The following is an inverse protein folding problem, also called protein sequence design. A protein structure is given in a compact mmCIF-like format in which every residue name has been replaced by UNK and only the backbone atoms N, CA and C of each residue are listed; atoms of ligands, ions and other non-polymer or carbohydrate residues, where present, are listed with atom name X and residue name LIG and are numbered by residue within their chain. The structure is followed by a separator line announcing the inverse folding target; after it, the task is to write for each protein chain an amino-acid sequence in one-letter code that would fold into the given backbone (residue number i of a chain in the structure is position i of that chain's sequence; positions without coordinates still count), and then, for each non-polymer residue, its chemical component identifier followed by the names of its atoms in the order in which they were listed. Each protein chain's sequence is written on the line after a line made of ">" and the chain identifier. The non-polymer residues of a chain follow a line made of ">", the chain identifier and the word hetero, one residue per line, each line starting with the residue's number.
data_IF_938989559079
#
_entry.id   IF_938989559079
#
_cell.length_a   1.000
_cell.length_b   1.000
_cell.length_c   1.000
_cell.angle_alpha   90.00
_cell.angle_beta   90.00
_cell.angle_gamma   90.00
#
_symmetry.space_group_name_H-M   'P 1'
#
loop_
_entity.id
_entity.type
_entity.pdbx_description
1 polymer ?
#
# COMPACT_ATOMS: atom_id res chain seq x y z
N UNK A 1 -11.75 6.40 -37.12
CA UNK A 1 -11.52 7.44 -36.16
C UNK A 1 -10.21 6.83 -36.92
N UNK A 2 -9.27 7.84 -37.82
CA UNK A 2 -8.17 7.72 -38.30
C UNK A 2 -7.56 7.93 -37.39
N UNK A 3 -6.07 7.26 -36.78
CA UNK A 3 -5.17 7.24 -36.39
C UNK A 3 -3.91 7.69 -37.16
N UNK A 4 -3.74 9.31 -36.63
CA UNK A 4 -2.72 10.49 -36.84
C UNK A 4 -1.20 9.54 -36.75
N UNK A 5 -0.72 8.88 -37.68
CA UNK A 5 0.63 8.71 -37.78
C UNK A 5 1.65 10.01 -37.12
N UNK A 6 1.97 10.24 -36.14
CA UNK A 6 2.60 11.02 -35.60
C UNK A 6 4.12 10.23 -35.48
N UNK A 7 5.03 10.85 -36.51
CA UNK A 7 6.37 10.36 -36.06
C UNK A 7 6.52 11.00 -34.43
N UNK A 8 7.13 10.11 -33.83
CA UNK A 8 7.42 10.01 -32.45
C UNK A 8 8.80 10.43 -32.03
N UNK A 9 9.58 10.31 -33.09
CA UNK A 9 10.95 10.25 -33.53
C UNK A 9 11.89 11.64 -33.55
N UNK A 10 11.16 12.49 -34.28
CA UNK A 10 11.46 13.69 -35.00
C UNK A 10 10.91 15.04 -33.87
N UNK A 11 11.51 15.82 -33.67
CA UNK A 11 10.79 16.64 -32.76
C UNK A 11 10.72 17.96 -33.37
N UNK A 12 9.00 17.87 -33.28
CA UNK A 12 8.38 19.21 -34.03
C UNK A 12 8.84 20.60 -33.50
N UNK A 13 9.71 20.74 -34.36
CA UNK A 13 10.04 22.80 -33.52
C UNK A 13 9.04 23.26 -33.65
N UNK A 14 8.18 23.39 -34.42
CA UNK A 14 6.84 24.58 -34.57
C UNK A 14 5.58 24.23 -34.54
N UNK A 15 5.30 22.87 -33.28
CA UNK A 15 4.27 22.62 -32.60
C UNK A 15 3.71 23.34 -31.62
N UNK A 16 2.58 24.35 -31.57
CA UNK A 16 2.06 24.76 -30.57
C UNK A 16 1.27 24.18 -29.11
N UNK A 17 1.07 22.75 -29.82
CA UNK A 17 0.39 22.20 -28.99
C UNK A 17 1.22 21.40 -28.25
N UNK A 18 1.62 21.33 -26.38
CA UNK A 18 2.29 20.61 -25.73
C UNK A 18 1.66 19.57 -25.68
N UNK A 19 2.60 18.40 -25.98
CA UNK A 19 2.45 17.00 -26.22
C UNK A 19 2.55 16.30 -24.93
N UNK A 20 1.32 15.58 -24.42
CA UNK A 20 2.06 15.01 -23.38
C UNK A 20 2.99 14.02 -22.91
N UNK A 21 4.27 14.50 -22.42
CA UNK A 21 5.15 13.88 -22.40
C UNK A 21 5.26 12.68 -21.63
N UNK A 22 6.47 11.49 -21.79
CA UNK A 22 6.67 10.69 -21.16
C UNK A 22 6.46 11.09 -19.80
N UNK A 23 5.81 10.22 -18.72
CA UNK A 23 5.50 9.89 -17.44
C UNK A 23 6.99 10.28 -16.45
N UNK A 24 7.17 11.68 -16.16
CA UNK A 24 8.39 11.45 -15.09
C UNK A 24 8.70 10.30 -14.47
N UNK A 25 9.85 10.14 -14.93
CA UNK A 25 10.63 8.90 -14.04
C UNK A 25 10.68 9.50 -12.25
N UNK A 26 10.38 9.16 -11.62
CA UNK A 26 10.73 9.89 -10.09
C UNK A 26 12.07 10.31 -10.12
N UNK A 27 12.40 11.39 -9.98
CA UNK A 27 13.39 11.95 -9.81
C UNK A 27 14.71 11.65 -8.80
N UNK A 28 14.07 10.75 -7.88
CA UNK A 28 14.78 10.56 -7.16
C UNK A 28 15.33 8.73 -7.25
N UNK A 29 16.25 8.57 -6.56
CA UNK A 29 16.75 6.97 -6.59
C UNK A 29 15.94 6.23 -6.16
N UNK A 30 15.99 4.69 -6.43
CA UNK A 30 14.73 3.53 -5.73
C UNK A 30 14.97 3.60 -4.23
N UNK A 31 16.30 3.78 -3.80
CA UNK A 31 16.59 3.65 -2.51
C UNK A 31 16.04 4.86 -1.86
N UNK A 32 16.21 6.29 -1.84
CA UNK A 32 15.37 7.62 -1.50
C UNK A 32 13.91 7.41 -1.46
N UNK A 33 13.44 6.82 -2.88
CA UNK A 33 11.88 6.58 -2.92
C UNK A 33 11.60 6.06 -1.43
N UNK A 34 12.09 4.82 -1.64
CA UNK A 34 12.15 3.34 -0.68
C UNK A 34 12.07 4.30 1.07
N UNK A 35 12.85 5.40 1.11
CA UNK A 35 12.89 5.96 2.37
C UNK A 35 11.98 6.93 2.72
N UNK A 36 11.65 7.99 2.01
CA UNK A 36 10.32 8.77 1.70
C UNK A 36 9.30 8.26 2.12
N UNK A 37 8.77 6.94 1.28
CA UNK A 37 7.54 6.30 1.51
C UNK A 37 7.26 5.45 2.98
N UNK A 38 8.98 4.74 3.45
CA UNK A 38 8.32 4.36 4.71
C UNK A 38 8.28 5.70 5.56
N UNK A 39 8.99 6.75 5.73
CA UNK A 39 8.95 8.03 6.51
C UNK A 39 7.22 8.34 6.66
N UNK A 40 6.48 8.25 5.11
CA UNK A 40 5.17 9.06 5.39
C UNK A 40 4.43 7.48 6.02
N UNK A 41 4.42 6.75 5.74
CA UNK A 41 4.20 5.47 6.34
C UNK A 41 4.03 5.85 7.75
N UNK A 42 4.95 5.65 8.26
CA UNK A 42 5.08 6.18 9.96
C UNK A 42 4.67 7.21 10.48
N UNK A 43 4.24 8.28 9.40
CA UNK A 43 3.73 9.91 9.53
C UNK A 43 2.37 9.58 9.72
N UNK A 44 2.06 8.53 8.98
CA UNK A 44 0.27 7.95 8.42
C UNK A 44 -0.19 6.94 9.53
N UNK A 45 0.41 6.07 10.12
CA UNK A 45 0.26 5.26 11.43
C UNK A 45 0.31 6.50 12.50
N UNK A 46 1.08 6.60 12.93
CA UNK A 46 1.39 8.11 14.00
C UNK A 46 0.09 8.76 14.09
N UNK A 47 -0.50 9.41 13.02
CA UNK A 47 -1.29 10.39 13.03
C UNK A 47 -2.81 9.43 13.00
N UNK A 48 -3.14 8.54 12.59
CA UNK A 48 -3.75 7.29 12.67
C UNK A 48 -3.86 6.84 14.62
N UNK A 49 -3.28 6.86 15.20
CA UNK A 49 -2.66 6.48 16.61
C UNK A 49 -2.35 4.84 16.23
N UNK A 50 -2.02 4.42 15.25
CA UNK A 50 -1.71 3.21 14.62
C UNK A 50 -0.36 2.51 15.27
N UNK A 51 -0.43 1.62 16.32
CA UNK A 51 0.56 0.74 16.95
C UNK A 51 1.40 -0.56 16.38
N UNK A 52 2.48 -1.18 15.88
CA UNK A 52 3.11 -2.13 15.27
C UNK A 52 3.72 -2.82 16.73
N UNK A 53 2.55 -3.97 16.81
CA UNK A 53 3.14 -5.19 17.89
C UNK A 53 3.56 -6.23 17.05
N UNK A 54 4.55 -7.00 17.73
CA UNK A 54 5.28 -7.57 16.84
C UNK A 54 4.96 -8.99 17.85
N UNK A 55 4.68 -10.15 17.42
CA UNK A 55 4.01 -11.28 18.23
C UNK A 55 4.90 -12.43 17.85
N UNK A 56 5.22 -13.00 18.39
CA UNK A 56 5.86 -15.00 18.17
C UNK A 56 4.73 -16.23 18.48
N UNK A 57 4.49 -16.80 17.89
CA UNK A 57 3.19 -17.89 18.37
C UNK A 57 3.53 -19.06 17.55
N UNK A 58 2.88 -20.02 17.91
CA UNK A 58 3.10 -21.30 17.30
C UNK A 58 2.85 -21.28 15.89
N UNK A 59 3.61 -22.24 15.30
CA UNK A 59 3.44 -22.19 13.17
C UNK A 59 1.67 -22.95 13.28
N UNK A 60 1.40 -24.24 14.64
CA UNK A 60 -0.07 -24.35 13.60
C UNK A 60 -1.19 -23.29 14.51
N UNK A 61 -1.15 -22.54 15.23
CA UNK A 61 -1.52 -21.23 15.27
C UNK A 61 -1.93 -20.14 14.63
N UNK A 62 -1.07 -19.77 13.94
CA UNK A 62 -0.75 -18.97 12.43
C UNK A 62 -1.89 -19.38 11.28
N UNK A 63 -1.22 -21.08 11.17
CA UNK A 63 -1.89 -21.25 10.12
C UNK A 63 -3.38 -21.52 9.93
N UNK A 64 -4.12 -22.07 11.27
CA UNK A 64 -5.46 -22.11 12.01
C UNK A 64 -5.88 -20.71 11.70
N UNK A 65 -5.28 -19.29 11.83
CA UNK A 65 -5.23 -18.16 11.65
C UNK A 65 -6.18 -17.72 10.24
N UNK A 66 -5.05 -18.28 9.80
CA UNK A 66 -5.11 -17.91 8.23
C UNK A 66 -6.36 -18.66 7.67
N UNK A 67 -6.82 -19.66 7.68
CA UNK A 67 -7.58 -20.08 7.29
C UNK A 67 -9.10 -19.81 7.78
N UNK A 68 -9.32 -19.21 8.70
CA UNK A 68 -10.31 -18.72 9.71
C UNK A 68 -10.85 -17.64 8.21
N UNK A 69 -9.24 -16.57 8.58
CA UNK A 69 -9.26 -15.35 7.82
C UNK A 69 -9.77 -15.46 6.31
N UNK A 70 -9.16 -16.60 5.64
CA UNK A 70 -9.37 -16.78 4.42
C UNK A 70 -11.32 -17.16 4.28
N UNK A 71 -11.75 -17.81 5.16
CA UNK A 71 -13.08 -18.72 5.33
C UNK A 71 -14.17 -17.37 5.53
N UNK A 72 -13.12 -16.30 6.18
CA UNK A 72 -14.11 -15.18 5.95
C UNK A 72 -13.97 -14.02 5.14
N UNK A 73 -12.95 -14.01 4.25
CA UNK A 73 -12.67 -13.36 3.49
C UNK A 73 -11.94 -12.09 4.01
N UNK A 74 -11.48 -11.81 4.96
CA UNK A 74 -10.87 -10.76 5.42
C UNK A 74 -9.28 -10.98 5.84
N UNK A 75 -8.79 -9.96 6.05
CA UNK A 75 -7.44 -10.16 6.47
C UNK A 75 -6.78 -10.69 7.39
N UNK A 76 -6.13 -11.31 7.85
CA UNK A 76 -5.52 -11.96 9.19
C UNK A 76 -5.36 -10.96 10.03
N UNK A 77 -5.04 -9.99 9.56
CA UNK A 77 -4.69 -8.31 10.35
C UNK A 77 -5.96 -8.10 11.12
N UNK A 78 -6.95 -7.84 9.92
CA UNK A 78 -7.97 -7.39 10.74
C UNK A 78 -9.05 -8.34 11.81
N UNK A 79 -8.81 -9.71 11.39
CA UNK A 79 -9.72 -11.21 12.11
C UNK A 79 -8.75 -10.74 13.45
N UNK A 80 -7.18 -10.56 13.65
CA UNK A 80 -6.49 -10.24 15.06
C UNK A 80 -7.05 -9.25 15.52
N UNK A 81 -7.56 -8.00 14.84
CA UNK A 81 -7.98 -6.54 15.89
C UNK A 81 -9.52 -7.13 16.11
N UNK A 82 -10.23 -7.61 15.46
CA UNK A 82 -11.61 -7.67 15.72
C UNK A 82 -11.63 -9.08 17.23
N UNK A 83 -10.99 -10.10 16.96
CA UNK A 83 -10.78 -11.38 17.94
C UNK A 83 -10.33 -10.27 19.59
N UNK A 84 -8.98 -8.84 19.13
CA UNK A 84 -8.50 -8.53 20.21
C UNK A 84 -9.53 -7.42 21.22
N UNK A 85 -10.40 -7.08 20.62
CA UNK A 85 -11.45 -6.01 20.63
C UNK A 85 -12.52 -6.45 21.68
N UNK A 86 -13.05 -7.88 21.11
CA UNK A 86 -14.69 -8.62 21.38
C UNK A 86 -13.75 -9.28 23.07
N UNK A 87 -12.42 -9.77 22.61
CA UNK A 87 -11.96 -10.44 24.39
C UNK A 87 -11.73 -8.94 25.23
N UNK A 88 -11.62 -7.89 25.00
CA UNK A 88 -11.49 -6.71 25.58
C UNK A 88 -12.64 -6.05 26.18
N UNK A 89 -13.85 -6.11 25.42
CA UNK A 89 -14.88 -5.97 25.92
C UNK A 89 -15.59 -7.05 26.99
N UNK A 90 -15.45 -8.05 26.65
CA UNK A 90 -15.67 -9.11 27.72
C UNK A 90 -15.04 -9.13 28.87
N UNK A 91 -14.29 -8.69 28.54
CA UNK A 91 -12.72 -8.29 30.52
C UNK A 91 -13.21 -7.34 30.86
N UNK A 92 -13.93 -6.08 30.08
CA UNK A 92 -14.22 -4.77 30.82
C UNK A 92 -15.62 -4.59 31.21
N UNK A 93 -16.44 -5.99 31.15
CA UNK A 93 -17.82 -6.12 31.82
C UNK A 93 -17.89 -7.01 32.61
#
# INVERSE_FOLDING_TARGET
>A
MAKENTDRTTIDLFADERRPGRPKTNPLTRDEQLRINKRNQLKRDKVRGLKRVELKMNSDAVDTLNQLAEERNMSRSELIEEMLLEQLQRHQS
#
